data_IF_562765569219
#
_entry.id   IF_562765569219
#
_cell.length_a   1.000
_cell.length_b   1.000
_cell.length_c   1.000
_cell.angle_alpha   90.00
_cell.angle_beta   90.00
_cell.angle_gamma   90.00
#
_symmetry.space_group_name_H-M   'P 1'
#
loop_
_entity.id
_entity.type
_entity.pdbx_description
1 polymer ?
#
# COMPACT_ATOMS: atom_id res chain seq x y z
N UNK A 1 -4.40 1.46 -14.14
CA UNK A 1 -4.06 2.68 -13.29
C UNK A 1 -3.60 3.85 -13.96
N UNK A 2 -4.67 5.30 -13.67
CA UNK A 2 -4.31 6.45 -14.05
C UNK A 2 -4.37 7.50 -13.01
N UNK A 3 -3.07 8.67 -12.60
CA UNK A 3 -3.21 9.59 -11.90
C UNK A 3 -3.52 10.63 -12.59
N UNK A 4 -4.10 11.34 -12.03
CA UNK A 4 -4.41 13.19 -12.42
C UNK A 4 -3.99 13.95 -11.34
N UNK A 5 -2.88 14.98 -11.39
CA UNK A 5 -2.65 16.10 -10.70
C UNK A 5 -2.65 17.37 -11.33
N UNK A 6 -3.59 17.81 -10.11
CA UNK A 6 -3.67 19.32 -10.63
C UNK A 6 -2.52 20.62 -10.32
N UNK A 7 -2.28 21.57 -10.77
CA UNK A 7 -1.85 22.66 -10.21
C UNK A 7 -2.05 24.55 -10.89
N UNK A 8 -1.03 24.88 -11.07
CA UNK A 8 -1.65 26.48 -11.78
C UNK A 8 -0.22 26.69 -12.63
N UNK A 9 -0.56 27.65 -13.89
CA UNK A 9 0.17 27.49 -14.59
C UNK A 9 0.91 28.76 -14.21
N UNK A 10 1.50 29.88 -14.78
CA UNK A 10 2.07 31.38 -14.61
C UNK A 10 1.37 32.31 -14.72
N UNK A 11 0.08 32.27 -15.05
CA UNK A 11 -0.83 32.99 -14.61
C UNK A 11 -2.03 32.78 -13.16
N UNK A 12 -1.27 31.87 -12.42
CA UNK A 12 -2.58 31.08 -11.59
C UNK A 12 -3.47 30.82 -11.61
N UNK A 13 -3.51 30.16 -12.91
CA UNK A 13 -5.18 29.15 -13.34
C UNK A 13 -4.76 27.67 -12.90
N UNK A 14 -6.03 27.61 -12.86
CA UNK A 14 -5.87 25.95 -12.35
C UNK A 14 -5.41 25.23 -13.64
N UNK A 15 -4.96 23.84 -13.56
CA UNK A 15 -4.58 22.90 -15.13
C UNK A 15 -4.10 21.68 -14.45
N UNK A 16 -4.19 20.82 -15.22
CA UNK A 16 -3.74 19.80 -15.07
C UNK A 16 -2.46 19.29 -15.38
N UNK A 17 -1.38 19.49 -14.67
CA UNK A 17 -0.26 18.85 -14.69
C UNK A 17 0.34 18.04 -14.38
N UNK A 18 0.40 16.80 -14.53
CA UNK A 18 0.04 15.24 -14.78
C UNK A 18 -1.23 14.92 -15.20
N UNK A 19 -1.39 13.81 -16.34
CA UNK A 19 -2.05 13.25 -16.70
C UNK A 19 -1.25 11.62 -16.85
N UNK A 20 -1.81 10.54 -16.60
CA UNK A 20 -0.77 10.12 -16.64
C UNK A 20 -0.74 8.33 -15.53
N UNK A 21 0.07 7.11 -15.83
CA UNK A 21 0.45 6.18 -15.06
C UNK A 21 0.26 6.67 -13.36
N UNK A 22 0.38 5.82 -12.39
CA UNK A 22 1.26 5.88 -10.91
C UNK A 22 2.88 6.61 -11.64
N UNK A 23 3.16 7.21 -10.70
CA UNK A 23 4.86 8.05 -10.67
C UNK A 23 5.65 6.73 -11.01
N UNK A 24 5.65 5.87 -9.52
CA UNK A 24 6.54 5.02 -9.64
C UNK A 24 5.46 3.23 -9.57
N UNK A 25 5.77 2.18 -9.34
CA UNK A 25 5.06 1.04 -9.02
C UNK A 25 6.29 0.21 -9.21
N UNK A 26 6.02 -1.09 -8.10
CA UNK A 26 7.48 -2.04 -7.84
C UNK A 26 6.42 -3.31 -7.26
N UNK A 27 6.57 -4.38 -7.87
CA UNK A 27 6.17 -5.53 -7.56
C UNK A 27 4.85 -6.22 -7.98
N UNK A 28 4.60 -5.72 -9.34
CA UNK A 28 3.26 -5.60 -10.27
C UNK A 28 3.06 -7.17 -10.65
N UNK A 29 4.40 -8.48 -10.36
CA UNK A 29 4.13 -9.45 -10.63
C UNK A 29 2.83 -10.26 -9.63
N UNK A 30 3.30 -9.83 -8.52
CA UNK A 30 2.69 -10.05 -7.15
C UNK A 30 1.63 -9.65 -6.16
N UNK A 31 1.06 -7.75 -6.62
CA UNK A 31 0.64 -7.35 -6.38
C UNK A 31 1.09 -5.87 -7.17
N UNK A 32 1.45 -5.35 -6.00
CA UNK A 32 2.29 -4.27 -6.15
C UNK A 32 1.77 -3.13 -5.41
N UNK A 33 2.98 -2.18 -5.18
CA UNK A 33 2.98 -0.77 -5.01
C UNK A 33 2.78 0.25 -5.94
N UNK A 34 1.60 1.38 -5.64
CA UNK A 34 1.80 2.13 -6.84
C UNK A 34 1.66 3.40 -6.58
N UNK A 35 2.77 4.01 -6.74
CA UNK A 35 2.77 5.66 -5.96
C UNK A 35 2.33 6.50 -6.77
N UNK A 36 1.36 7.49 -5.80
CA UNK A 36 0.54 8.63 -6.56
C UNK A 36 0.77 10.09 -5.66
N UNK A 37 0.64 10.13 -5.05
CA UNK A 37 1.15 11.56 -4.45
C UNK A 37 2.24 11.24 -2.91
N UNK A 38 3.27 11.88 -2.95
CA UNK A 38 3.89 12.32 -1.73
C UNK A 38 4.29 13.56 -1.69
N UNK A 39 3.94 14.05 -0.26
CA UNK A 39 4.63 15.32 0.62
C UNK A 39 5.65 15.19 1.35
N UNK A 40 6.33 16.33 1.10
CA UNK A 40 7.42 15.90 2.51
C UNK A 40 7.08 17.77 3.55
N UNK A 41 7.08 17.23 4.76
CA UNK A 41 7.34 17.87 5.67
C UNK A 41 5.60 18.43 5.92
N UNK A 42 5.36 19.55 7.16
CA UNK A 42 4.17 20.61 7.17
C UNK A 42 4.48 21.31 7.77
N UNK A 43 3.83 22.94 7.53
CA UNK A 43 3.15 22.73 6.91
C UNK A 43 2.91 22.89 4.88
N UNK A 44 2.19 21.93 4.34
CA UNK A 44 2.06 22.00 2.96
C UNK A 44 2.54 23.72 1.96
N UNK A 45 3.61 23.53 1.32
CA UNK A 45 3.37 24.23 0.06
C UNK A 45 2.36 23.59 -1.16
N UNK A 46 0.71 24.18 -1.28
CA UNK A 46 0.09 23.80 -2.28
C UNK A 46 0.72 24.33 -3.76
N UNK A 47 1.63 24.93 -4.02
CA UNK A 47 2.13 25.62 -4.69
C UNK A 47 3.49 24.85 -5.84
N UNK A 48 4.00 23.77 -4.71
CA UNK A 48 4.99 23.12 -5.14
C UNK A 48 4.22 22.51 -5.82
N UNK A 49 4.51 21.97 -7.12
CA UNK A 49 4.65 21.14 -8.43
C UNK A 49 5.72 19.98 -8.17
N UNK A 50 6.45 20.15 -7.36
CA UNK A 50 7.24 18.91 -7.72
C UNK A 50 6.76 17.99 -7.68
N UNK A 51 6.96 16.70 -8.61
CA UNK A 51 6.24 15.89 -8.07
C UNK A 51 7.42 14.64 -7.10
N UNK A 52 6.94 14.06 -5.29
CA UNK A 52 7.92 13.60 -4.61
C UNK A 52 7.93 11.75 -5.23
N UNK A 53 6.80 11.74 -5.91
CA UNK A 53 6.33 10.10 -5.67
C UNK A 53 6.78 9.99 -6.71
N UNK A 54 7.63 10.59 -8.28
CA UNK A 54 8.57 10.09 -8.97
C UNK A 54 10.04 10.02 -8.46
N UNK A 55 10.11 9.07 -7.35
CA UNK A 55 11.62 9.15 -6.18
C UNK A 55 11.70 7.32 -6.32
N UNK A 56 12.29 6.75 -5.54
CA UNK A 56 12.88 5.17 -5.29
C UNK A 56 11.40 4.79 -3.81
N UNK A 57 11.16 4.04 -4.16
CA UNK A 57 9.75 3.33 -3.35
C UNK A 57 10.18 2.96 -2.18
N UNK A 58 9.58 3.48 -1.19
CA UNK A 58 10.37 3.55 0.50
C UNK A 58 8.43 3.51 0.90
N UNK A 59 8.19 2.89 1.81
CA UNK A 59 7.22 2.37 2.56
C UNK A 59 7.10 3.22 3.73
N UNK A 60 7.22 4.09 4.53
CA UNK A 60 7.16 5.05 5.19
C UNK A 60 7.31 6.47 4.41
N UNK A 61 6.58 7.43 4.37
CA UNK A 61 6.56 8.73 4.21
C UNK A 61 7.86 9.13 5.25
N UNK A 62 8.06 9.97 4.41
CA UNK A 62 9.17 11.13 5.57
C UNK A 62 9.33 12.11 6.76
N UNK A 63 9.58 12.11 7.16
CA UNK A 63 9.01 13.20 8.59
C UNK A 63 8.06 14.02 8.75
N UNK A 64 7.06 14.11 8.72
CA UNK A 64 6.01 15.27 8.82
C UNK A 64 5.47 15.33 7.27
N UNK A 65 5.80 14.00 6.25
CA UNK A 65 5.07 13.98 4.90
C UNK A 65 4.11 13.11 4.93
N UNK A 66 3.51 12.87 3.64
CA UNK A 66 2.50 11.75 3.81
C UNK A 66 3.08 11.25 2.30
N UNK A 67 2.68 9.59 2.10
CA UNK A 67 2.22 9.16 1.02
C UNK A 67 0.82 9.12 0.37
N UNK A 68 0.25 9.01 -0.33
CA UNK A 68 -0.81 8.38 -0.90
C UNK A 68 -0.24 7.63 -2.35
N UNK A 69 -0.90 6.12 -2.50
CA UNK A 69 -0.61 5.33 -2.85
C UNK A 69 -1.55 3.87 -3.06
N UNK A 70 -1.22 3.55 -3.85
CA UNK A 70 -2.31 2.17 -4.31
C UNK A 70 -1.76 1.19 -3.44
N UNK A 71 -1.67 0.07 -3.11
CA UNK A 71 -1.38 -1.00 -2.81
C UNK A 71 -2.52 -2.12 -3.40
N UNK A 72 -2.16 -3.18 -3.96
CA UNK A 72 -2.49 -5.01 -4.10
C UNK A 72 -2.13 -5.81 -4.11
N UNK A 73 -2.88 -6.73 -3.25
CA UNK A 73 -2.21 -8.23 -2.94
C UNK A 73 -2.79 -9.11 -3.97
N UNK A 74 -2.31 -10.05 -4.15
CA UNK A 74 -2.67 -11.56 -4.96
C UNK A 74 -2.56 -12.68 -3.72
N UNK A 75 -3.62 -13.62 -4.12
CA UNK A 75 -3.79 -14.19 -3.37
C UNK A 75 -2.53 -15.15 -3.43
N UNK A 76 -2.01 -15.93 -2.03
CA UNK A 76 -1.28 -16.79 -1.83
C UNK A 76 -1.06 -18.08 -2.59
N UNK A 77 -0.64 -18.70 -3.31
CA UNK A 77 -0.83 -19.72 -3.73
C UNK A 77 -0.71 -21.14 -3.01
N UNK A 78 -1.91 -21.83 -3.14
CA UNK A 78 -1.74 -22.78 -2.01
C UNK A 78 -0.50 -23.87 -1.68
N UNK A 79 -0.21 -24.27 -0.73
CA UNK A 79 0.87 -25.37 -0.93
C UNK A 79 2.40 -25.06 -0.43
N UNK A 80 2.42 -23.53 -0.75
CA UNK A 80 3.61 -22.64 -0.85
C UNK A 80 4.38 -23.22 0.81
N UNK A 81 5.44 -23.17 0.99
CA UNK A 81 6.18 -23.55 2.15
C UNK A 81 5.87 -22.33 3.23
N UNK A 82 5.97 -22.48 4.21
CA UNK A 82 5.86 -21.35 5.59
C UNK A 82 7.23 -20.54 5.26
N UNK A 83 8.53 -21.57 4.94
CA UNK A 83 10.13 -20.98 4.78
C UNK A 83 10.40 -19.72 3.82
N UNK A 84 9.24 -20.30 2.42
CA UNK A 84 8.98 -19.54 1.17
C UNK A 84 8.94 -18.57 1.37
N UNK A 85 7.72 -18.55 1.80
CA UNK A 85 6.82 -16.94 1.94
C UNK A 85 7.34 -15.78 3.23
N UNK A 86 8.48 -16.66 4.09
CA UNK A 86 9.03 -15.74 4.68
C UNK A 86 10.40 -15.19 4.29
N UNK A 87 10.88 -15.91 3.45
CA UNK A 87 11.92 -15.17 2.84
C UNK A 87 11.18 -14.50 1.72
N UNK A 88 10.43 -14.70 1.00
CA UNK A 88 9.65 -13.54 -0.15
C UNK A 88 9.60 -12.56 0.02
N UNK A 89 8.50 -12.49 1.94
CA UNK A 89 8.29 -11.11 2.52
C UNK A 89 9.52 -10.53 3.02
N UNK A 90 10.70 -11.12 3.13
CA UNK A 90 11.67 -10.30 4.03
C UNK A 90 12.21 -10.00 2.79
N UNK A 91 12.42 -10.21 1.38
CA UNK A 91 12.90 -9.79 0.40
C UNK A 91 12.20 -8.81 0.04
N UNK A 92 11.29 -8.35 -0.28
CA UNK A 92 10.05 -7.89 -0.46
C UNK A 92 9.97 -6.29 0.46
N UNK A 93 10.12 -6.43 1.99
CA UNK A 93 10.15 -5.16 2.44
C UNK A 93 11.34 -4.88 2.85
N UNK A 94 12.72 -5.46 2.31
CA UNK A 94 14.09 -5.28 2.26
C UNK A 94 13.85 -4.24 0.69
N UNK A 95 13.57 -4.07 -0.31
CA UNK A 95 13.16 -3.65 -1.37
C UNK A 95 12.59 -2.40 -1.05
N UNK A 96 11.30 -2.49 -0.25
CA UNK A 96 10.91 -0.85 0.04
C UNK A 96 11.44 -0.31 1.27
N UNK A 97 12.70 -0.72 1.54
CA UNK A 97 13.36 0.12 2.88
C UNK A 97 12.80 -0.57 4.23
N UNK A 98 11.80 -1.33 4.18
CA UNK A 98 11.13 -1.36 5.17
C UNK A 98 11.39 -2.76 6.16
N UNK A 99 12.29 -3.37 6.03
CA UNK A 99 13.03 -4.45 6.80
C UNK A 99 12.50 -4.94 8.22
N UNK A 100 13.02 -3.46 8.93
CA UNK A 100 13.05 -3.10 10.29
C UNK A 100 11.45 -2.77 10.82
N UNK A 101 10.55 -3.26 9.92
CA UNK A 101 9.11 -3.09 10.40
C UNK A 101 8.67 -3.87 10.67
N UNK A 102 9.14 -5.37 10.32
CA UNK A 102 9.07 -6.50 10.40
C UNK A 102 9.52 -7.04 12.12
N UNK A 103 8.82 -7.22 13.22
CA UNK A 103 9.11 -7.28 14.47
C UNK A 103 8.68 -8.75 15.08
N UNK A 104 7.21 -8.86 14.38
CA UNK A 104 6.67 -10.21 15.08
C UNK A 104 6.08 -10.94 13.94
N UNK A 105 6.52 -11.74 13.09
CA UNK A 105 6.16 -12.36 12.02
C UNK A 105 5.73 -13.79 12.24
N UNK A 106 5.22 -14.12 13.48
CA UNK A 106 4.87 -15.51 13.71
C UNK A 106 3.55 -15.87 13.41
N UNK A 107 2.58 -14.71 13.36
CA UNK A 107 1.12 -15.36 12.59
C UNK A 107 0.77 -15.08 11.16
N UNK A 108 1.87 -14.18 10.38
CA UNK A 108 1.81 -14.10 8.98
C UNK A 108 3.05 -13.45 8.48
N UNK A 109 3.63 -14.20 7.02
CA UNK A 109 5.04 -13.71 7.02
C UNK A 109 5.21 -11.99 6.56
N UNK A 110 4.12 -11.37 6.16
CA UNK A 110 3.66 -10.13 6.19
C UNK A 110 3.25 -8.98 7.12
N UNK A 111 3.72 -9.57 8.22
CA UNK A 111 3.19 -8.82 9.37
C UNK A 111 4.70 -7.98 9.50
N UNK A 112 3.81 -6.51 9.81
CA UNK A 112 5.08 -5.55 10.00
C UNK A 112 3.80 -3.97 10.81
N UNK A 113 4.79 -3.44 11.57
CA UNK A 113 4.17 -2.48 12.28
C UNK A 113 4.95 -0.92 11.57
N UNK A 114 4.47 0.00 11.60
CA UNK A 114 4.68 1.02 11.00
C UNK A 114 4.70 2.44 11.78
N UNK A 115 4.97 3.51 12.31
CA UNK A 115 4.77 4.45 13.13
C UNK A 115 3.82 5.73 12.71
N UNK A 116 2.95 5.28 11.42
CA UNK A 116 1.83 6.20 10.67
C UNK A 116 0.87 5.74 11.13
N UNK A 117 -0.40 6.74 10.99
CA UNK A 117 -1.53 6.81 10.86
C UNK A 117 -1.88 6.37 9.30
N UNK A 118 -2.26 5.53 8.54
CA UNK A 118 -2.83 4.79 7.49
C UNK A 118 -4.48 4.85 7.33
N UNK A 119 -4.86 5.53 6.34
CA UNK A 119 -6.05 5.58 6.01
C UNK A 119 -6.45 4.64 4.84
N UNK A 120 -6.77 3.70 5.27
CA UNK A 120 -7.58 2.31 4.28
C UNK A 120 -8.61 2.42 3.91
N UNK A 121 -8.46 2.11 2.07
CA UNK A 121 -9.96 2.11 1.48
C UNK A 121 -10.32 0.69 1.27
N UNK A 122 -10.69 -0.31 1.02
CA UNK A 122 -10.55 -1.39 0.30
C UNK A 122 -12.00 -0.83 -0.77
N UNK A 123 -10.69 -1.49 -2.63
CA UNK A 123 -11.70 -0.68 -3.39
C UNK A 123 -12.45 -1.93 -3.90
N UNK A 124 -11.33 -2.98 -3.75
CA UNK A 124 -12.06 -4.51 -4.63
C UNK A 124 -11.43 -5.51 -4.26
N UNK A 125 -12.15 -6.97 -4.37
CA UNK A 125 -11.57 -8.05 -3.67
C UNK A 125 -12.24 -8.16 -2.56
N UNK A 126 -11.37 -9.40 -1.74
CA UNK A 126 -11.72 -9.94 -0.67
C UNK A 126 -10.52 -10.00 0.44
N UNK A 127 -10.55 -9.09 1.16
CA UNK A 127 -9.44 -9.13 2.03
C UNK A 127 -9.35 -9.64 3.53
N UNK A 128 -8.40 -9.74 4.00
CA UNK A 128 -8.47 -10.50 5.48
C UNK A 128 -7.89 -9.18 6.35
N UNK A 129 -7.62 -8.62 7.06
CA UNK A 129 -6.55 -7.79 7.88
C UNK A 129 -6.32 -8.01 9.20
N UNK A 130 -5.32 -9.21 9.40
CA UNK A 130 -5.04 -9.36 10.25
C UNK A 130 -3.95 -8.83 11.78
N UNK A 131 -4.58 -9.06 12.85
CA UNK A 131 -4.01 -8.49 14.27
C UNK A 131 -3.41 -9.23 14.79
N UNK A 132 -2.22 -8.76 16.01
CA UNK A 132 -2.08 -9.66 16.99
C UNK A 132 -3.08 -10.86 17.29
N UNK A 133 -4.02 -10.20 18.14
CA UNK A 133 -4.84 -10.86 18.35
C UNK A 133 -6.41 -11.03 17.74
N UNK A 134 -6.97 -10.58 16.64
CA UNK A 134 -7.73 -10.29 15.99
C UNK A 134 -7.27 -10.44 14.61
N UNK A 135 -8.71 -10.85 13.93
CA UNK A 135 -8.66 -10.54 12.53
C UNK A 135 -10.24 -10.07 11.76
N UNK A 136 -10.07 -9.45 10.88
CA UNK A 136 -11.32 -8.69 10.40
C UNK A 136 -11.47 -9.10 9.21
N UNK A 137 -12.30 -9.70 8.62
CA UNK A 137 -12.32 -9.42 6.59
C UNK A 137 -13.47 -8.34 6.27
N UNK A 138 -12.77 -7.71 5.30
CA UNK A 138 -13.37 -6.61 4.90
C UNK A 138 -13.74 -6.96 3.43
N UNK A 139 -14.74 -5.92 3.02
CA UNK A 139 -15.62 -5.79 1.55
C UNK A 139 -14.85 -4.15 1.19
N UNK A 140 -15.45 -4.19 -0.12
CA UNK A 140 -15.31 -2.86 -0.99
C UNK A 140 -15.72 -1.95 -0.42
N UNK A 141 -15.31 -0.50 0.11
CA UNK A 141 -15.72 0.25 0.72
C UNK A 141 -15.65 0.48 1.83
N UNK A 142 -15.00 -0.89 2.74
CA UNK A 142 -14.89 -1.26 4.25
C UNK A 142 -13.41 -0.13 4.11
N UNK A 143 -13.48 0.62 5.53
CA UNK A 143 -12.27 2.01 5.36
C UNK A 143 -11.94 1.38 7.01
N UNK A 144 -10.25 1.30 6.88
CA UNK A 144 -9.80 0.71 8.03
C UNK A 144 -8.29 2.04 8.82
N UNK A 145 -8.69 2.89 9.66
CA UNK A 145 -7.73 3.34 10.40
C UNK A 145 -6.16 3.03 11.66
N UNK A 146 -5.52 2.26 10.31
CA UNK A 146 -4.63 1.95 10.67
C UNK A 146 -4.00 2.31 11.51
N UNK A 147 -3.36 1.95 13.10
CA UNK A 147 -2.93 3.08 13.83
C UNK A 147 -1.11 2.56 14.29
N UNK A 148 -0.35 2.51 13.31
CA UNK A 148 1.05 1.58 13.58
C UNK A 148 0.95 0.62 14.57
N UNK A 149 -0.34 -0.40 14.35
CA UNK A 149 -0.32 -1.75 15.15
C UNK A 149 0.57 -2.50 13.94
N UNK A 150 0.97 -3.87 14.89
CA UNK A 150 1.52 -4.80 13.98
C UNK A 150 0.12 -5.54 12.78
N UNK A 151 0.72 -5.64 11.70
CA UNK A 151 -0.55 -6.13 10.75
C UNK A 151 -0.57 -6.96 9.78
N UNK A 152 -1.15 -7.70 9.08
CA UNK A 152 -0.73 -8.25 7.53
C UNK A 152 -2.38 -7.93 7.17
N UNK A 153 -1.79 -8.01 5.62
CA UNK A 153 -3.27 -8.15 4.92
C UNK A 153 -3.00 -9.26 4.03
N UNK A 154 -4.25 -10.00 3.62
CA UNK A 154 -3.96 -11.11 3.45
C UNK A 154 -5.58 -11.33 2.21
N UNK A 155 -4.99 -11.61 1.01
CA UNK A 155 -6.01 -11.30 0.04
C UNK A 155 -6.80 -12.87 0.07
N UNK A 156 -7.76 -13.13 0.23
CA UNK A 156 -8.91 -14.42 0.27
C UNK A 156 -8.71 -14.86 -1.13
N UNK A 157 -8.57 -16.44 -1.89
CA UNK A 157 -8.81 -17.25 -2.73
C UNK A 157 -10.24 -17.01 -2.88
N UNK A 158 -11.05 -15.96 -3.82
CA UNK A 158 -12.29 -16.63 -4.25
C UNK A 158 -12.19 -18.32 -4.60
N UNK A 159 -12.52 -19.05 -3.71
CA UNK A 159 -13.07 -20.25 -4.07
C UNK A 159 -14.47 -19.92 -5.10
N UNK A 160 -14.44 -19.94 -6.02
CA UNK A 160 -15.48 -20.15 -7.18
C UNK A 160 -16.22 -20.91 -6.63
N UNK A 161 -17.22 -21.21 -5.45
CA UNK A 161 -18.22 -22.05 -5.50
C UNK A 161 -19.15 -22.33 -6.19
N UNK A 162 -18.44 -23.41 -7.46
CA UNK A 162 -19.73 -24.13 -8.02
C UNK A 162 -20.51 -24.58 -6.97
N UNK A 163 -21.65 -24.48 -7.13
CA UNK A 163 -22.85 -24.80 -6.84
C UNK A 163 -24.22 -24.26 -6.10
N UNK A 164 -24.46 -23.33 -7.51
CA UNK A 164 -26.10 -23.83 -6.97
C UNK A 164 -26.43 -24.69 -7.90
N UNK A 165 -26.88 -25.75 -7.36
CA UNK A 165 -27.83 -26.85 -8.05
C UNK A 165 -29.29 -26.83 -7.81
#
# INVERSE_FOLDING_TARGET
MRRIITGHNQEGKSVITIDGPPARSIGEDVGGLFEIWNTNGSPIDTRDSHDRADSEIILSPSPNGTKFRYFQINPTPEGVPWEILQDAAAEAFERIGAAHHRIDTSKHPAMHKTETIDYIILLQGDVSLLLDEEEVRLQPFDTVVQRGTNHAWVCLLYTSDAADE
#
